data_IF_684719179465
#
_entry.id   IF_684719179465
#
_cell.length_a   1.000
_cell.length_b   1.000
_cell.length_c   1.000
_cell.angle_alpha   90.00
_cell.angle_beta   90.00
_cell.angle_gamma   90.00
#
_symmetry.space_group_name_H-M   'P 1'
#
loop_
_entity.id
_entity.type
_entity.pdbx_description
1 polymer ?
#
# COMPACT_ATOMS: atom_id res chain seq x y z
N UNK A 1 48.16 48.60 5.46
CA UNK A 1 47.16 47.79 4.48
C UNK A 1 46.51 46.53 4.70
N UNK A 2 45.21 46.09 5.60
CA UNK A 2 44.52 45.22 5.73
C UNK A 2 44.00 44.44 4.82
N UNK A 3 44.97 43.15 4.04
CA UNK A 3 44.03 42.34 3.61
C UNK A 3 42.68 41.51 3.88
N UNK A 4 41.81 42.62 2.97
CA UNK A 4 40.17 42.05 2.77
C UNK A 4 40.15 40.69 2.24
N UNK A 5 41.08 39.25 2.33
CA UNK A 5 40.50 38.32 1.62
C UNK A 5 39.62 37.66 2.68
N UNK A 6 38.21 38.08 2.57
CA UNK A 6 36.83 37.64 3.41
C UNK A 6 36.47 36.16 2.06
N UNK A 7 37.30 34.50 2.71
CA UNK A 7 36.42 33.72 2.04
C UNK A 7 35.19 33.91 1.65
N UNK A 8 34.83 33.85 0.68
CA UNK A 8 33.32 33.67 0.09
C UNK A 8 32.96 32.25 0.24
N UNK A 9 32.76 31.48 1.31
CA UNK A 9 31.94 30.86 1.73
C UNK A 9 31.42 30.27 1.10
N UNK A 10 30.97 29.93 -0.05
CA UNK A 10 30.66 28.93 -1.26
C UNK A 10 29.41 28.08 -0.36
N UNK A 11 28.32 28.93 0.06
CA UNK A 11 26.94 27.80 0.86
C UNK A 11 26.26 27.19 -0.35
N UNK A 12 26.93 25.76 -0.16
CA UNK A 12 26.12 24.96 -1.11
C UNK A 12 24.40 25.34 -0.30
N UNK A 13 23.74 25.57 -1.42
CA UNK A 13 22.17 25.87 -1.70
C UNK A 13 21.94 24.17 -1.79
N UNK A 14 21.49 23.69 -0.22
CA UNK A 14 20.74 22.75 -0.16
C UNK A 14 19.34 22.85 -1.16
N UNK A 15 19.20 21.76 -1.58
CA UNK A 15 17.68 22.40 -2.71
C UNK A 15 16.49 22.64 -1.92
N UNK A 16 16.29 23.69 -2.42
CA UNK A 16 14.97 24.12 -1.91
C UNK A 16 14.05 23.32 -0.92
N UNK A 17 13.87 23.60 0.21
CA UNK A 17 13.18 22.52 0.90
C UNK A 17 11.60 22.23 0.23
N UNK A 18 11.19 23.61 -0.13
CA UNK A 18 10.25 23.05 -1.32
C UNK A 18 9.73 22.32 -2.22
N UNK A 19 11.28 22.08 -2.72
CA UNK A 19 11.47 21.14 -3.94
C UNK A 19 11.07 19.72 -3.65
N UNK A 20 11.99 19.07 -2.86
CA UNK A 20 11.64 18.05 -1.95
C UNK A 20 10.59 17.69 -1.42
N UNK A 21 9.71 18.79 -0.63
CA UNK A 21 8.38 18.78 -0.47
C UNK A 21 7.50 18.56 -1.53
N UNK A 22 7.76 18.74 -2.61
CA UNK A 22 6.99 18.65 -3.57
C UNK A 22 7.27 16.94 -4.74
N UNK A 23 8.13 16.84 -4.37
CA UNK A 23 8.77 15.28 -5.11
C UNK A 23 8.53 14.45 -4.11
N UNK A 24 8.38 14.18 -2.94
CA UNK A 24 7.62 13.43 -2.28
C UNK A 24 6.41 13.39 -1.92
N UNK A 25 5.61 14.71 -2.77
CA UNK A 25 3.90 14.65 -2.36
C UNK A 25 3.65 14.27 -3.87
N UNK A 26 4.47 13.99 -4.84
CA UNK A 26 4.34 13.81 -6.34
C UNK A 26 4.22 12.22 -6.08
N UNK A 27 5.26 11.78 -5.68
CA UNK A 27 5.64 9.84 -4.98
C UNK A 27 4.34 9.47 -4.45
N UNK A 28 4.10 9.99 -3.60
CA UNK A 28 2.30 9.79 -2.51
C UNK A 28 1.32 9.73 -3.50
N UNK A 29 1.07 11.22 -4.52
CA UNK A 29 -0.18 10.99 -5.22
C UNK A 29 0.43 9.66 -6.30
N UNK A 30 1.46 9.18 -6.87
CA UNK A 30 1.47 8.12 -7.61
C UNK A 30 1.36 6.97 -6.80
N UNK A 31 1.65 6.52 -5.77
CA UNK A 31 1.49 5.32 -4.89
C UNK A 31 0.09 4.88 -4.58
N UNK A 32 -0.43 6.39 -4.37
CA UNK A 32 -1.90 6.28 -3.93
C UNK A 32 -2.67 6.18 -5.35
N UNK A 33 -2.44 6.70 -6.35
CA UNK A 33 -3.39 5.78 -7.42
C UNK A 33 -3.06 4.85 -7.81
N UNK A 34 -2.41 4.15 -7.77
CA UNK A 34 -1.62 2.82 -7.99
C UNK A 34 -2.42 1.72 -6.98
N UNK A 35 -2.48 1.93 -5.60
CA UNK A 35 -3.35 1.32 -4.85
C UNK A 35 -4.19 1.40 -4.54
N UNK A 36 -5.20 2.51 -5.25
CA UNK A 36 -6.99 2.37 -5.73
C UNK A 36 -7.12 1.94 -6.64
N UNK A 37 -6.44 1.87 -8.00
CA UNK A 37 -6.65 1.34 -8.97
C UNK A 37 -6.69 -0.31 -9.25
N UNK A 38 -5.49 -1.09 -7.66
CA UNK A 38 -5.41 -2.10 -7.80
C UNK A 38 -6.00 -2.66 -6.77
N UNK A 39 -6.69 -2.19 -6.08
CA UNK A 39 -7.55 -2.47 -5.20
C UNK A 39 -8.70 -2.57 -5.87
N UNK A 40 -9.05 -1.70 -6.81
CA UNK A 40 -10.97 -1.61 -7.50
C UNK A 40 -10.25 -2.83 -8.71
N UNK A 41 -9.37 -3.14 -9.10
CA UNK A 41 -9.52 -4.20 -10.37
C UNK A 41 -9.56 -5.58 -9.42
N UNK A 42 -8.85 -5.63 -8.27
CA UNK A 42 -8.86 -7.16 -7.77
C UNK A 42 -10.28 -7.16 -7.19
N UNK A 43 -10.98 -6.71 -6.65
CA UNK A 43 -12.28 -6.45 -6.95
C UNK A 43 -13.47 -7.03 -7.68
N UNK A 44 -13.63 -5.99 -8.89
CA UNK A 44 -14.51 -6.00 -10.11
C UNK A 44 -14.26 -7.69 -10.82
N UNK A 45 -12.59 -7.71 -10.97
CA UNK A 45 -12.14 -8.94 -11.76
C UNK A 45 -11.88 -10.00 -10.71
N UNK A 46 -13.10 -10.25 -9.68
CA UNK A 46 -13.30 -11.36 -8.30
C UNK A 46 -14.93 -11.88 -8.76
N UNK A 47 -14.39 -13.46 -8.12
CA UNK A 47 -15.07 -14.14 -7.58
C UNK A 47 -15.78 -14.72 -6.39
N UNK A 48 -16.55 -15.32 -6.13
CA UNK A 48 -16.49 -16.01 -4.77
C UNK A 48 -16.85 -17.48 -5.63
N UNK A 49 -16.21 -18.55 -4.49
CA UNK A 49 -15.88 -19.98 -5.44
C UNK A 49 -16.14 -20.96 -4.15
N UNK A 50 -16.44 -21.85 -4.00
CA UNK A 50 -17.07 -23.02 -2.84
C UNK A 50 -15.32 -23.69 -3.02
N UNK A 51 -14.47 -23.81 -1.70
CA UNK A 51 -13.20 -24.49 -1.93
C UNK A 51 -13.37 -25.80 -0.99
N UNK A 52 -12.98 -26.57 -0.98
CA UNK A 52 -12.03 -27.62 0.21
C UNK A 52 -11.04 -27.47 0.69
N UNK A 53 -10.66 -27.39 1.37
CA UNK A 53 -9.17 -27.73 2.57
C UNK A 53 -8.57 -28.84 2.80
N UNK A 54 -7.71 -29.00 1.95
CA UNK A 54 -7.12 -30.36 1.26
C UNK A 54 -5.91 -30.71 2.50
N UNK A 55 -5.07 -29.63 2.95
CA UNK A 55 -4.11 -29.85 4.06
C UNK A 55 -4.00 -28.00 4.64
N UNK A 56 -3.67 -28.84 6.01
CA UNK A 56 -3.36 -27.03 6.85
C UNK A 56 -2.27 -27.36 7.22
N UNK A 57 -1.28 -26.54 7.28
CA UNK A 57 0.04 -26.72 7.97
C UNK A 57 0.97 -25.06 8.50
N UNK A 58 0.81 -25.37 10.14
CA UNK A 58 1.64 -24.04 10.72
C UNK A 58 3.06 -24.05 10.59
N UNK A 59 2.63 -22.68 10.12
CA UNK A 59 4.57 -22.16 9.69
C UNK A 59 4.77 -21.42 11.16
N UNK A 60 6.28 -21.15 11.21
CA UNK A 60 6.64 -20.71 12.65
C UNK A 60 6.41 -19.32 13.36
N UNK A 61 5.23 -18.42 12.68
CA UNK A 61 5.53 -17.41 12.59
C UNK A 61 4.01 -17.38 13.30
N UNK A 62 2.87 -18.20 13.92
CA UNK A 62 1.53 -18.03 13.66
C UNK A 62 1.03 -18.03 12.36
N UNK A 63 1.54 -18.39 11.06
CA UNK A 63 0.88 -18.23 10.21
C UNK A 63 0.10 -19.45 9.52
N UNK A 64 -0.75 -19.66 9.29
CA UNK A 64 -1.56 -21.56 8.40
C UNK A 64 -0.86 -20.93 6.90
N UNK A 65 0.02 -22.36 6.70
CA UNK A 65 -0.17 -22.44 4.71
C UNK A 65 -1.20 -23.30 4.99
N UNK A 66 -2.56 -23.10 4.14
CA UNK A 66 -3.53 -23.74 3.76
C UNK A 66 -3.48 -23.89 2.12
N UNK A 67 -4.25 -25.12 1.86
CA UNK A 67 -4.00 -25.89 0.63
C UNK A 67 -5.66 -26.20 0.53
N UNK A 68 -6.25 -25.09 -0.66
CA UNK A 68 -7.58 -24.96 -1.60
C UNK A 68 -7.29 -25.68 -2.34
N UNK A 69 -8.42 -26.67 -2.74
CA UNK A 69 -8.83 -27.38 -4.17
C UNK A 69 -10.09 -26.77 -4.78
N UNK A 70 -10.22 -26.38 -5.44
CA UNK A 70 -11.72 -25.74 -6.12
C UNK A 70 -11.90 -25.67 -7.81
N UNK A 71 -13.10 -25.76 -7.87
CA UNK A 71 -12.94 -26.02 -9.64
C UNK A 71 -13.44 -24.57 -10.48
N UNK A 72 -13.17 -24.55 -11.13
CA UNK A 72 -13.56 -22.80 -11.46
C UNK A 72 -13.15 -22.94 -13.34
N UNK A 73 -14.36 -22.63 -14.20
CA UNK A 73 -14.71 -22.58 -15.66
C UNK A 73 -13.94 -24.11 -16.33
N UNK A 74 -14.93 -24.61 -15.62
CA UNK A 74 -14.69 -26.75 -15.42
C UNK A 74 -13.17 -27.03 -15.68
N UNK A 75 -12.26 -26.20 -14.58
CA UNK A 75 -11.08 -26.95 -14.34
C UNK A 75 -11.21 -26.77 -12.73
N UNK A 76 -9.87 -28.06 -12.62
CA UNK A 76 -9.58 -28.23 -11.03
C UNK A 76 -8.05 -27.35 -10.86
N UNK A 77 -8.54 -26.48 -9.80
CA UNK A 77 -7.53 -25.85 -9.49
C UNK A 77 -6.98 -26.25 -7.50
N UNK A 78 -5.40 -26.29 -7.11
CA UNK A 78 -4.64 -26.32 -6.38
C UNK A 78 -4.15 -25.22 -6.09
N UNK A 79 -4.49 -24.25 -5.02
CA UNK A 79 -3.70 -23.42 -4.50
C UNK A 79 -2.99 -23.54 -3.13
N UNK A 80 -2.01 -22.76 -3.07
CA UNK A 80 -1.27 -22.57 -1.23
C UNK A 80 -1.30 -21.42 -1.09
N UNK A 81 -2.20 -20.75 0.18
CA UNK A 81 -2.20 -19.99 0.51
C UNK A 81 -1.93 -19.63 2.39
N UNK A 82 -1.12 -18.70 2.32
CA UNK A 82 -0.60 -18.03 3.71
C UNK A 82 -1.43 -17.14 4.19
N UNK A 83 -2.39 -17.83 5.37
CA UNK A 83 -2.88 -17.06 6.17
C UNK A 83 -2.75 -16.47 7.72
N UNK A 84 -3.68 -15.64 8.43
CA UNK A 84 -3.45 -15.58 9.34
C UNK A 84 -3.94 -16.86 10.18
N UNK A 85 -3.92 -17.05 11.63
CA UNK A 85 -4.37 -17.98 12.62
C UNK A 85 -5.81 -18.11 12.37
N UNK A 86 -6.64 -19.31 12.06
CA UNK A 86 -8.56 -19.29 12.00
C UNK A 86 -8.79 -20.56 12.46
N UNK A 87 -9.60 -20.84 13.13
CA UNK A 87 -10.47 -22.52 12.96
C UNK A 87 -11.12 -22.94 12.03
N UNK A 88 -9.29 -23.63 10.84
CA UNK A 88 -9.68 -24.38 9.56
C UNK A 88 -8.75 -25.67 9.52
N UNK A 89 -9.70 -26.97 9.10
CA UNK A 89 -9.32 -28.22 9.28
C UNK A 89 -9.34 -28.83 7.98
N UNK A 90 -8.75 -29.56 7.75
CA UNK A 90 -8.38 -30.16 6.63
C UNK A 90 -9.64 -31.06 6.57
N UNK A 91 -10.76 -30.85 4.78
CA UNK A 91 -11.98 -31.67 5.09
C UNK A 91 -12.61 -30.27 5.10
N UNK A 92 -12.66 -29.28 5.40
CA UNK A 92 -13.40 -27.92 5.42
C UNK A 92 -14.15 -27.59 4.09
N UNK A 93 -15.14 -27.51 3.78
CA UNK A 93 -15.55 -26.07 2.70
C UNK A 93 -15.55 -24.74 3.44
N UNK A 94 -14.77 -24.28 2.50
CA UNK A 94 -14.73 -22.50 2.62
C UNK A 94 -15.28 -22.02 1.25
N UNK A 95 -15.39 -20.37 1.12
CA UNK A 95 -15.73 -19.81 0.34
C UNK A 95 -14.42 -18.90 0.36
N UNK A 96 -13.77 -19.12 -1.22
CA UNK A 96 -12.43 -18.21 -1.36
C UNK A 96 -13.49 -17.05 -2.39
N UNK A 97 -12.77 -16.29 -2.49
CA UNK A 97 -12.49 -15.03 -3.39
C UNK A 97 -11.29 -15.69 -4.14
N UNK A 98 -11.58 -15.68 -5.79
CA UNK A 98 -10.33 -15.73 -6.75
C UNK A 98 -10.64 -14.80 -7.91
N UNK A 99 -9.62 -14.83 -8.38
CA UNK A 99 -9.57 -13.79 -9.61
C UNK A 99 -10.33 -14.19 -11.00
N UNK A 100 -11.01 -13.76 -11.83
CA UNK A 100 -11.59 -13.71 -12.49
C UNK A 100 -10.31 -14.66 -13.89
N UNK A 101 -9.47 -12.95 -13.75
CA UNK A 101 -8.77 -13.30 -15.21
C UNK A 101 -7.16 -14.13 -14.87
N UNK A 102 -7.06 -14.75 -13.78
CA UNK A 102 -6.19 -15.31 -12.97
C UNK A 102 -6.87 -16.18 -11.99
N UNK A 103 -7.20 -17.31 -12.26
CA UNK A 103 -8.49 -18.44 -11.38
C UNK A 103 -6.87 -18.60 -10.46
N UNK A 104 -6.06 -19.13 -10.52
CA UNK A 104 -4.71 -19.53 -9.30
C UNK A 104 -4.75 -18.46 -8.42
N UNK A 105 -5.00 -17.13 -8.54
CA UNK A 105 -4.33 -16.12 -7.55
C UNK A 105 -5.66 -16.37 -6.65
N UNK A 106 -5.53 -17.13 -5.56
CA UNK A 106 -6.53 -16.36 -3.94
C UNK A 106 -6.58 -15.33 -4.22
N UNK A 107 -7.73 -14.47 -3.48
CA UNK A 107 -7.64 -13.23 -2.65
C UNK A 107 -7.89 -13.08 -1.29
N UNK A 108 -6.87 -13.26 -0.63
CA UNK A 108 -6.78 -13.48 1.18
C UNK A 108 -7.27 -11.95 1.59
N UNK A 109 -7.36 -11.03 0.76
CA UNK A 109 -7.56 -9.35 1.64
C UNK A 109 -9.21 -9.54 1.36
N UNK A 110 -9.65 -9.27 2.80
CA UNK A 110 -10.98 -8.80 2.85
C UNK A 110 -11.63 -7.49 2.37
N UNK A 111 -12.58 -7.76 1.97
CA UNK A 111 -13.38 -5.89 1.63
C UNK A 111 -13.11 -4.87 2.54
N UNK A 112 -13.04 -5.34 3.79
CA UNK A 112 -12.83 -4.31 5.15
C UNK A 112 -11.28 -4.05 5.08
N UNK A 113 -10.38 -4.79 5.10
CA UNK A 113 -9.09 -4.58 5.02
C UNK A 113 -8.54 -3.55 3.75
N UNK A 114 -9.28 -4.08 2.26
CA UNK A 114 -8.99 -3.04 1.26
C UNK A 114 -9.53 -1.35 1.79
N UNK A 115 -10.66 -1.71 2.26
CA UNK A 115 -11.12 -0.55 2.49
C UNK A 115 -10.19 0.60 3.72
N UNK A 116 -10.25 -0.21 4.70
CA UNK A 116 -9.23 0.52 5.54
C UNK A 116 -7.75 1.20 4.98
N UNK A 117 -7.35 0.28 3.96
CA UNK A 117 -5.90 0.93 3.68
C UNK A 117 -6.26 1.79 2.48
N UNK A 118 -7.31 1.99 2.11
CA UNK A 118 -7.65 3.48 1.00
C UNK A 118 -7.65 4.72 1.82
N UNK A 119 -8.65 4.12 3.11
CA UNK A 119 -8.78 5.21 4.20
C UNK A 119 -7.29 5.98 4.72
N UNK A 120 -6.79 4.60 5.49
CA UNK A 120 -5.51 5.19 5.97
C UNK A 120 -4.75 6.16 4.93
N UNK A 121 -4.00 5.49 3.64
CA UNK A 121 -3.55 6.08 2.69
C UNK A 121 -4.30 7.94 2.32
N UNK A 122 -5.87 7.90 2.55
CA UNK A 122 -6.02 9.00 2.29
C UNK A 122 -6.34 9.81 3.37
N UNK A 123 -5.94 9.80 4.30
CA UNK A 123 -5.41 10.50 5.57
C UNK A 123 -3.83 10.61 5.64
N UNK A 124 -3.04 9.67 5.12
CA UNK A 124 -1.37 10.17 5.56
C UNK A 124 -1.39 10.94 4.15
N UNK A 125 -2.35 11.10 2.78
CA UNK A 125 -2.28 12.05 1.81
C UNK A 125 -2.53 13.54 2.06
N UNK A 126 -3.71 13.61 3.18
CA UNK A 126 -4.06 15.01 3.63
C UNK A 126 -3.31 15.67 4.21
N UNK A 127 -2.82 14.82 5.53
CA UNK A 127 -1.59 15.26 6.58
C UNK A 127 -0.27 15.71 5.88
N UNK A 128 0.02 14.47 4.76
CA UNK A 128 1.02 15.37 4.21
C UNK A 128 0.95 16.69 3.15
N UNK A 129 -0.39 16.46 2.57
CA UNK A 129 -0.42 18.11 2.02
C UNK A 129 -0.59 19.56 3.23
N UNK A 130 -1.04 18.98 4.06
CA UNK A 130 -0.92 20.10 5.14
C UNK A 130 -0.15 20.54 5.35
N UNK A 131 1.09 19.60 5.89
CA UNK A 131 2.33 19.65 5.91
C UNK A 131 3.11 20.96 4.58
N UNK A 132 2.91 20.42 3.71
CA UNK A 132 3.11 20.66 2.39
C UNK A 132 2.74 22.14 2.56
N UNK A 133 1.64 22.84 2.18
CA UNK A 133 1.17 23.68 3.32
C UNK A 133 1.92 24.78 3.67
N UNK A 134 1.99 24.16 5.01
CA UNK A 134 2.33 25.12 5.96
C UNK A 134 3.71 25.23 5.85
N UNK A 135 4.96 24.72 5.70
CA UNK A 135 6.42 24.14 4.85
C UNK A 135 5.93 25.74 3.55
N UNK A 136 5.03 25.94 2.99
CA UNK A 136 5.21 26.84 1.79
C UNK A 136 4.61 28.47 2.76
N UNK A 137 3.39 28.56 3.63
CA UNK A 137 3.41 29.58 4.17
C UNK A 137 4.42 29.72 5.27
N UNK A 138 4.97 29.52 5.84
CA UNK A 138 6.19 29.79 6.82
C UNK A 138 7.42 30.33 5.76
N UNK A 139 7.87 29.59 4.55
CA UNK A 139 8.92 30.35 4.12
C UNK A 139 8.21 32.34 3.31
N UNK A 140 6.94 31.88 2.79
CA UNK A 140 6.21 33.30 2.58
C UNK A 140 6.24 33.96 3.78
N UNK A 141 5.95 33.84 5.27
CA UNK A 141 6.26 34.77 6.02
C UNK A 141 7.80 35.12 6.71
N UNK A 142 8.78 34.63 6.20
CA UNK A 142 10.01 34.65 6.68
C UNK A 142 10.74 35.42 5.67
N UNK A 143 9.78 35.65 3.99
CA UNK A 143 10.51 36.55 2.75
C UNK A 143 9.59 38.05 3.10
N UNK A 144 8.57 38.17 4.10
CA UNK A 144 7.77 39.15 4.36
C UNK A 144 8.20 39.81 5.65
N UNK A 145 9.35 39.13 6.02
CA UNK A 145 10.52 39.98 7.53
C UNK A 145 9.74 40.10 8.71
N UNK A 146 8.38 39.14 8.90
CA UNK A 146 7.72 38.84 9.66
C UNK A 146 8.08 38.05 11.22
N UNK A 147 9.82 37.72 10.68
CA UNK A 147 10.46 36.69 11.94
C UNK A 147 12.01 37.17 11.81
#
# INVERSE_FOLDING_TARGET
>A
MANKNVAKETRKSFPPIKLICTIFFLVGVIIFVISVVTNYKTYTDSEIVKANVINVSGTKNGMLDVKYQYNYGGKKYEENVRQSVGEIRAGDEKEIRIRKSIPKKIITTTMTTAICNIISFTLCFIASLGVLLAVVWLDEEKRKGKF
#
